data_IF_818335773993
#
_entry.id   IF_818335773993
#
_cell.length_a   1.000
_cell.length_b   1.000
_cell.length_c   1.000
_cell.angle_alpha   90.00
_cell.angle_beta   90.00
_cell.angle_gamma   90.00
#
_symmetry.space_group_name_H-M   'P 1'
#
loop_
_entity.id
_entity.type
_entity.pdbx_description
1 polymer ?
2 non-polymer ?
3 water ?
#
# COMPACT_ATOMS: atom_id res chain seq x y z
N UNK A 3 11.63 13.45 -11.95
CA UNK A 3 11.91 13.70 -10.51
C UNK A 3 10.67 13.55 -9.64
N UNK A 4 10.74 12.69 -8.63
CA UNK A 4 9.62 12.48 -7.73
C UNK A 4 9.49 13.66 -6.78
N UNK A 5 8.28 14.22 -6.69
CA UNK A 5 8.03 15.35 -5.82
C UNK A 5 6.94 15.11 -4.78
N UNK A 6 6.48 13.87 -4.65
CA UNK A 6 5.45 13.57 -3.68
C UNK A 6 4.90 12.16 -3.77
N UNK A 7 4.62 11.56 -2.61
CA UNK A 7 4.09 10.21 -2.57
C UNK A 7 3.11 10.04 -1.40
N UNK A 8 1.95 9.47 -1.67
CA UNK A 8 0.97 9.26 -0.62
C UNK A 8 0.16 8.00 -0.82
N UNK A 9 -0.23 7.37 0.29
CA UNK A 9 -1.05 6.17 0.24
C UNK A 9 -2.20 6.32 1.22
N UNK A 10 -3.17 5.43 1.11
CA UNK A 10 -4.31 5.44 2.00
C UNK A 10 -5.02 4.12 1.95
N UNK A 11 -5.51 3.69 3.11
CA UNK A 11 -6.26 2.47 3.20
C UNK A 11 -7.56 2.82 3.92
N UNK A 12 -8.66 2.23 3.46
CA UNK A 12 -9.96 2.51 4.05
C UNK A 12 -10.74 1.20 4.24
N UNK A 13 -11.33 1.07 5.45
CA UNK A 13 -12.31 -0.01 5.66
C UNK A 13 -13.66 0.39 5.06
N UNK A 14 -14.15 -0.44 4.14
CA UNK A 14 -15.42 -0.13 3.49
C UNK A 14 -16.53 0.15 4.51
N UNK A 15 -16.55 -0.61 5.60
CA UNK A 15 -17.57 -0.43 6.62
C UNK A 15 -17.59 1.00 7.16
N UNK A 16 -16.43 1.64 7.24
CA UNK A 16 -16.34 3.03 7.72
C UNK A 16 -17.06 3.95 6.74
N UNK A 17 -16.80 3.74 5.45
CA UNK A 17 -17.41 4.54 4.40
C UNK A 17 -18.91 4.28 4.39
N UNK A 18 -19.30 3.01 4.55
CA UNK A 18 -20.71 2.66 4.57
C UNK A 18 -21.35 3.36 5.76
N UNK A 19 -20.65 3.32 6.89
CA UNK A 19 -21.10 3.92 8.13
C UNK A 19 -21.24 5.44 8.01
N UNK A 20 -20.37 6.07 7.23
CA UNK A 20 -20.42 7.52 7.05
C UNK A 20 -21.60 7.94 6.18
N UNK A 21 -21.91 7.13 5.17
CA UNK A 21 -23.03 7.43 4.30
C UNK A 21 -24.32 7.26 5.08
N UNK A 22 -24.41 6.15 5.79
CA UNK A 22 -25.59 5.88 6.58
C UNK A 22 -25.88 7.02 7.57
N UNK A 23 -24.87 7.41 8.34
CA UNK A 23 -25.02 8.48 9.34
C UNK A 23 -25.15 9.89 8.79
N UNK A 24 -24.60 10.16 7.61
CA UNK A 24 -24.66 11.50 7.04
C UNK A 24 -25.15 11.50 5.59
N UNK A 25 -26.41 11.89 5.43
CA UNK A 25 -27.08 11.93 4.14
C UNK A 25 -26.34 12.63 2.98
N UNK A 26 -25.55 13.65 3.29
CA UNK A 26 -24.84 14.36 2.24
C UNK A 26 -23.34 14.13 2.17
N UNK A 27 -22.89 13.03 2.76
CA UNK A 27 -21.47 12.69 2.77
C UNK A 27 -20.91 12.58 1.35
N UNK A 28 -21.56 11.75 0.54
CA UNK A 28 -21.15 11.53 -0.84
C UNK A 28 -21.06 12.83 -1.62
N UNK A 29 -22.06 13.68 -1.45
CA UNK A 29 -22.13 14.96 -2.13
C UNK A 29 -20.96 15.87 -1.76
N UNK A 30 -20.51 15.80 -0.51
CA UNK A 30 -19.38 16.61 -0.09
C UNK A 30 -18.05 16.07 -0.62
N UNK A 31 -17.96 14.74 -0.75
CA UNK A 31 -16.74 14.09 -1.20
C UNK A 31 -16.59 14.00 -2.72
N UNK A 32 -17.70 13.82 -3.43
CA UNK A 32 -17.66 13.67 -4.88
C UNK A 32 -18.08 14.88 -5.68
N UNK A 33 -17.43 15.08 -6.82
CA UNK A 33 -17.75 16.18 -7.72
C UNK A 33 -19.04 15.78 -8.45
N UNK A 34 -19.56 16.68 -9.27
CA UNK A 34 -20.78 16.41 -10.01
C UNK A 34 -20.58 15.19 -10.90
N UNK A 35 -19.46 15.16 -11.63
CA UNK A 35 -19.18 14.02 -12.49
C UNK A 35 -19.12 12.72 -11.66
N UNK A 36 -18.27 12.71 -10.62
CA UNK A 36 -18.16 11.54 -9.77
C UNK A 36 -19.53 11.14 -9.24
N UNK A 37 -20.30 12.13 -8.82
CA UNK A 37 -21.64 11.90 -8.28
C UNK A 37 -22.54 11.18 -9.30
N UNK A 38 -22.31 11.41 -10.59
CA UNK A 38 -23.12 10.75 -11.60
C UNK A 38 -22.88 9.24 -11.53
N UNK A 39 -21.65 8.81 -11.83
CA UNK A 39 -21.36 7.39 -11.78
C UNK A 39 -21.79 6.76 -10.45
N UNK A 40 -21.53 7.48 -9.37
CA UNK A 40 -21.91 7.00 -8.04
C UNK A 40 -23.38 6.63 -7.96
N UNK A 41 -24.24 7.60 -8.29
CA UNK A 41 -25.68 7.38 -8.22
C UNK A 41 -26.19 6.29 -9.15
N UNK A 42 -25.47 6.03 -10.24
CA UNK A 42 -25.87 5.00 -11.19
C UNK A 42 -25.45 3.62 -10.68
N UNK A 43 -24.82 3.58 -9.51
CA UNK A 43 -24.37 2.34 -8.91
C UNK A 43 -25.20 2.01 -7.68
N UNK A 44 -25.22 0.72 -7.32
CA UNK A 44 -25.98 0.26 -6.17
C UNK A 44 -25.12 -0.52 -5.17
N UNK A 45 -25.69 -0.78 -4.00
CA UNK A 45 -25.03 -1.54 -2.96
C UNK A 45 -23.53 -1.44 -2.81
N UNK A 46 -22.90 -2.57 -2.47
CA UNK A 46 -21.46 -2.65 -2.27
C UNK A 46 -20.66 -1.91 -3.33
N UNK A 47 -20.99 -2.12 -4.60
CA UNK A 47 -20.29 -1.45 -5.69
C UNK A 47 -20.31 0.07 -5.51
N UNK A 48 -21.47 0.59 -5.11
CA UNK A 48 -21.60 2.02 -4.91
C UNK A 48 -20.67 2.48 -3.77
N UNK A 49 -20.64 1.71 -2.68
CA UNK A 49 -19.78 2.05 -1.56
C UNK A 49 -18.31 1.96 -2.00
N UNK A 50 -17.98 0.90 -2.74
CA UNK A 50 -16.62 0.72 -3.20
C UNK A 50 -16.18 1.87 -4.13
N UNK A 51 -17.10 2.36 -4.96
CA UNK A 51 -16.76 3.45 -5.85
C UNK A 51 -16.47 4.69 -5.01
N UNK A 52 -17.31 4.91 -4.01
CA UNK A 52 -17.18 6.05 -3.14
C UNK A 52 -15.93 5.96 -2.28
N UNK A 53 -15.63 4.76 -1.80
CA UNK A 53 -14.47 4.52 -0.95
C UNK A 53 -13.16 4.73 -1.72
N UNK A 54 -13.10 4.20 -2.94
CA UNK A 54 -11.91 4.34 -3.75
C UNK A 54 -11.59 5.80 -4.05
N UNK A 55 -12.61 6.56 -4.44
CA UNK A 55 -12.42 7.99 -4.74
C UNK A 55 -11.92 8.75 -3.51
N UNK A 56 -12.52 8.43 -2.36
CA UNK A 56 -12.12 9.04 -1.11
C UNK A 56 -10.66 8.66 -0.81
N UNK A 57 -10.36 7.38 -1.01
CA UNK A 57 -9.03 6.86 -0.78
C UNK A 57 -8.04 7.57 -1.69
N UNK A 58 -8.39 7.68 -2.97
CA UNK A 58 -7.51 8.33 -3.93
C UNK A 58 -7.26 9.80 -3.54
N UNK A 59 -8.32 10.52 -3.22
CA UNK A 59 -8.19 11.93 -2.85
C UNK A 59 -7.36 12.11 -1.59
N UNK A 60 -7.46 11.12 -0.70
CA UNK A 60 -6.70 11.17 0.54
C UNK A 60 -5.23 10.93 0.21
N UNK A 61 -4.96 9.94 -0.62
CA UNK A 61 -3.59 9.62 -0.99
C UNK A 61 -2.92 10.80 -1.69
N UNK A 62 -3.66 11.47 -2.56
CA UNK A 62 -3.12 12.62 -3.28
C UNK A 62 -2.76 13.77 -2.34
N UNK A 63 -3.61 14.01 -1.35
CA UNK A 63 -3.35 15.07 -0.39
C UNK A 63 -2.09 14.79 0.40
N UNK A 64 -1.88 13.53 0.74
CA UNK A 64 -0.68 13.19 1.48
C UNK A 64 0.52 13.36 0.54
N UNK A 65 0.41 12.82 -0.67
CA UNK A 65 1.48 12.93 -1.65
C UNK A 65 1.92 14.39 -1.79
N UNK A 66 0.98 15.30 -1.61
CA UNK A 66 1.27 16.73 -1.72
C UNK A 66 1.95 17.21 -0.43
N UNK A 67 1.87 16.39 0.61
CA UNK A 67 2.50 16.76 1.87
C UNK A 67 1.56 17.52 2.79
N UNK A 68 0.36 17.77 2.30
CA UNK A 68 -0.66 18.49 3.05
C UNK A 68 -0.69 18.10 4.53
N UNK A 69 -0.26 16.89 4.84
CA UNK A 69 -0.26 16.44 6.22
C UNK A 69 -1.66 16.03 6.64
N UNK A 70 -2.09 16.50 7.81
CA UNK A 70 -3.43 16.19 8.30
C UNK A 70 -4.44 17.16 7.66
N UNK A 71 -4.02 18.41 7.48
CA UNK A 71 -4.88 19.42 6.85
C UNK A 71 -5.13 18.92 5.44
N UNK A 72 -6.08 19.53 4.72
CA UNK A 72 -6.34 18.86 3.45
C UNK A 72 -6.80 19.85 2.38
N UNK A 73 -6.79 19.38 1.14
CA UNK A 73 -7.28 20.21 0.06
C UNK A 73 -8.80 20.11 -0.08
N UNK A 74 -9.35 20.89 -1.03
CA UNK A 74 -10.79 20.83 -1.26
C UNK A 74 -11.21 19.42 -1.69
N UNK A 75 -11.95 18.46 -1.16
CA UNK A 75 -12.21 17.24 -1.93
C UNK A 75 -12.93 17.55 -3.24
N UNK A 76 -13.53 18.73 -3.32
CA UNK A 76 -14.21 19.16 -4.53
C UNK A 76 -13.16 19.70 -5.49
N UNK A 77 -11.94 19.92 -4.99
CA UNK A 77 -10.85 20.43 -5.82
C UNK A 77 -10.11 19.27 -6.49
N UNK A 78 -10.53 18.05 -6.19
CA UNK A 78 -9.89 16.88 -6.76
C UNK A 78 -10.93 16.04 -7.48
N UNK A 79 -10.56 15.47 -8.62
CA UNK A 79 -11.48 14.63 -9.37
C UNK A 79 -10.81 13.40 -9.94
N UNK A 80 -11.47 12.26 -9.79
CA UNK A 80 -10.91 11.02 -10.29
C UNK A 80 -11.90 10.33 -11.20
N UNK A 81 -11.54 10.25 -12.48
CA UNK A 81 -12.39 9.60 -13.47
C UNK A 81 -11.62 8.41 -14.02
N UNK A 82 -12.24 7.73 -14.97
CA UNK A 82 -11.60 6.58 -15.60
C UNK A 82 -11.24 6.98 -17.02
N UNK A 83 -9.99 6.72 -17.40
CA UNK A 83 -9.50 7.07 -18.75
C UNK A 83 -9.95 6.10 -19.85
N UNK A 84 -9.46 6.30 -21.07
CA UNK A 84 -9.88 5.43 -22.15
C UNK A 84 -9.42 3.97 -21.97
N UNK A 85 -8.38 3.75 -21.17
CA UNK A 85 -7.94 2.39 -20.92
C UNK A 85 -8.68 1.85 -19.71
N UNK A 86 -9.68 2.59 -19.24
CA UNK A 86 -10.46 2.17 -18.10
C UNK A 86 -9.80 2.29 -16.73
N UNK A 87 -8.70 3.04 -16.66
CA UNK A 87 -8.01 3.21 -15.39
C UNK A 87 -8.38 4.55 -14.76
N UNK A 88 -8.46 4.59 -13.43
CA UNK A 88 -8.79 5.81 -12.71
C UNK A 88 -7.61 6.78 -12.78
N UNK A 89 -7.92 8.06 -12.94
CA UNK A 89 -6.88 9.07 -13.02
C UNK A 89 -7.47 10.36 -12.50
N UNK A 90 -6.62 11.30 -12.16
CA UNK A 90 -7.10 12.58 -11.69
C UNK A 90 -7.37 13.42 -12.92
N UNK A 91 -8.62 13.84 -13.07
CA UNK A 91 -9.01 14.68 -14.19
C UNK A 91 -8.86 16.13 -13.72
N UNK A 92 -8.88 16.33 -12.41
CA UNK A 92 -8.71 17.66 -11.84
C UNK A 92 -7.88 17.56 -10.56
N UNK A 93 -6.83 18.37 -10.50
CA UNK A 93 -5.94 18.40 -9.34
C UNK A 93 -5.08 19.65 -9.40
N UNK A 94 -4.79 20.26 -8.25
CA UNK A 94 -3.96 21.47 -8.23
C UNK A 94 -2.49 21.15 -8.48
N UNK A 95 -2.22 20.20 -9.38
CA UNK A 95 -0.85 19.81 -9.69
C UNK A 95 -0.63 19.81 -11.18
N UNK A 96 0.50 20.33 -11.61
CA UNK A 96 0.78 20.40 -13.03
C UNK A 96 1.72 19.32 -13.56
N UNK A 97 2.26 18.49 -12.68
CA UNK A 97 3.16 17.44 -13.13
C UNK A 97 2.43 16.12 -13.38
N UNK A 98 3.18 15.04 -13.48
CA UNK A 98 2.58 13.72 -13.71
C UNK A 98 2.06 13.15 -12.40
N UNK A 99 0.87 12.57 -12.47
CA UNK A 99 0.24 11.95 -11.32
C UNK A 99 0.05 10.47 -11.58
N UNK A 100 0.71 9.63 -10.80
CA UNK A 100 0.54 8.19 -10.96
C UNK A 100 -0.37 7.72 -9.84
N UNK A 101 -1.52 7.18 -10.22
CA UNK A 101 -2.53 6.69 -9.29
C UNK A 101 -2.88 5.25 -9.51
N UNK A 102 -3.06 4.50 -8.42
CA UNK A 102 -3.47 3.10 -8.50
C UNK A 102 -4.39 2.82 -7.32
N UNK A 103 -5.51 2.15 -7.60
CA UNK A 103 -6.47 1.82 -6.59
C UNK A 103 -6.74 0.33 -6.61
N UNK A 104 -7.06 -0.24 -5.45
CA UNK A 104 -7.34 -1.67 -5.36
C UNK A 104 -8.24 -1.92 -4.15
N UNK A 105 -9.03 -2.98 -4.22
CA UNK A 105 -9.91 -3.23 -3.09
C UNK A 105 -10.20 -4.72 -2.91
N UNK A 106 -10.68 -5.05 -1.70
CA UNK A 106 -11.24 -6.35 -1.43
C UNK A 106 -12.73 -6.20 -1.16
N UNK A 107 -13.35 -7.28 -0.68
CA UNK A 107 -14.72 -7.15 -0.20
C UNK A 107 -14.77 -6.29 1.07
N UNK A 108 -13.63 -5.97 1.68
CA UNK A 108 -13.63 -5.20 2.93
C UNK A 108 -12.80 -3.93 2.97
N UNK A 109 -11.75 -3.87 2.16
CA UNK A 109 -10.88 -2.69 2.15
C UNK A 109 -10.60 -2.17 0.75
N UNK A 110 -10.08 -0.94 0.71
CA UNK A 110 -9.69 -0.31 -0.53
C UNK A 110 -8.39 0.45 -0.20
N UNK A 111 -7.46 0.46 -1.15
CA UNK A 111 -6.19 1.18 -0.95
C UNK A 111 -5.85 1.98 -2.18
N UNK A 112 -5.15 3.09 -1.98
CA UNK A 112 -4.74 3.95 -3.09
C UNK A 112 -3.30 4.40 -2.90
N UNK A 113 -2.58 4.47 -4.01
CA UNK A 113 -1.20 4.90 -3.98
C UNK A 113 -1.07 5.94 -5.06
N UNK A 114 -0.42 7.04 -4.72
CA UNK A 114 -0.22 8.15 -5.62
C UNK A 114 1.25 8.58 -5.60
N UNK A 115 1.84 8.70 -6.78
CA UNK A 115 3.20 9.17 -6.88
C UNK A 115 3.16 10.42 -7.75
N UNK A 116 3.72 11.52 -7.25
CA UNK A 116 3.74 12.75 -8.02
C UNK A 116 5.10 12.91 -8.67
N UNK A 117 5.12 13.25 -9.95
CA UNK A 117 6.35 13.39 -10.70
C UNK A 117 6.37 14.59 -11.65
N UNK A 118 7.56 15.11 -11.91
CA UNK A 118 7.73 16.23 -12.83
C UNK A 118 9.19 16.48 -13.17
N UNK B 3 16.32 9.41 -10.17
CA UNK B 3 16.61 7.96 -10.22
C UNK B 3 16.11 7.27 -8.97
N UNK B 4 15.31 6.24 -9.15
CA UNK B 4 14.77 5.47 -8.04
C UNK B 4 15.83 4.47 -7.61
N UNK B 5 16.03 4.35 -6.30
CA UNK B 5 17.03 3.40 -5.83
C UNK B 5 16.46 2.39 -4.84
N UNK B 6 15.15 2.47 -4.61
CA UNK B 6 14.50 1.54 -3.71
C UNK B 6 13.01 1.80 -3.49
N UNK B 7 12.26 0.72 -3.26
CA UNK B 7 10.82 0.82 -3.02
C UNK B 7 10.41 -0.30 -2.07
N UNK B 8 9.65 0.03 -1.04
CA UNK B 8 9.21 -0.97 -0.08
C UNK B 8 7.90 -0.64 0.59
N UNK B 9 7.05 -1.65 0.79
CA UNK B 9 5.78 -1.44 1.44
C UNK B 9 5.65 -2.38 2.64
N UNK B 10 4.66 -2.12 3.47
CA UNK B 10 4.42 -2.98 4.61
C UNK B 10 3.05 -2.71 5.16
N UNK B 11 2.41 -3.79 5.63
CA UNK B 11 1.13 -3.71 6.31
C UNK B 11 1.17 -4.50 7.61
N UNK B 12 0.61 -3.89 8.66
CA UNK B 12 0.59 -4.57 9.94
C UNK B 12 -0.84 -4.65 10.49
N UNK B 13 -1.14 -5.80 11.13
CA UNK B 13 -2.36 -5.84 11.91
C UNK B 13 -2.12 -5.29 13.31
N UNK B 14 -2.95 -4.30 13.69
CA UNK B 14 -2.76 -3.67 15.00
C UNK B 14 -2.77 -4.70 16.13
N UNK B 15 -3.65 -5.68 16.01
CA UNK B 15 -3.78 -6.71 17.03
C UNK B 15 -2.45 -7.37 17.40
N UNK B 16 -1.61 -7.66 16.40
CA UNK B 16 -0.34 -8.30 16.70
C UNK B 16 0.66 -7.36 17.37
N UNK B 17 0.55 -6.06 17.12
CA UNK B 17 1.45 -5.12 17.78
C UNK B 17 0.97 -5.05 19.23
N UNK B 18 -0.34 -5.22 19.40
CA UNK B 18 -0.95 -5.22 20.72
C UNK B 18 -0.38 -6.36 21.57
N UNK B 19 -0.29 -7.54 20.97
CA UNK B 19 0.24 -8.71 21.68
C UNK B 19 1.72 -8.54 21.98
N UNK B 20 2.46 -8.07 21.00
CA UNK B 20 3.90 -7.87 21.17
C UNK B 20 4.13 -6.99 22.38
N UNK B 21 3.43 -5.86 22.43
CA UNK B 21 3.57 -4.93 23.55
C UNK B 21 3.19 -5.61 24.87
N UNK B 22 2.04 -6.27 24.87
CA UNK B 22 1.57 -6.95 26.07
C UNK B 22 2.56 -8.04 26.53
N UNK B 23 3.02 -8.85 25.59
CA UNK B 23 3.96 -9.92 25.93
C UNK B 23 5.30 -9.44 26.46
N UNK B 24 5.94 -8.54 25.72
CA UNK B 24 7.25 -8.02 26.11
C UNK B 24 7.22 -6.54 26.42
N UNK B 25 7.49 -6.23 27.68
CA UNK B 25 7.49 -4.85 28.14
C UNK B 25 8.61 -4.07 27.46
N UNK B 26 9.61 -4.77 26.94
CA UNK B 26 10.70 -4.08 26.30
C UNK B 26 10.54 -3.88 24.81
N UNK B 27 9.49 -4.46 24.25
CA UNK B 27 9.22 -4.38 22.82
C UNK B 27 9.34 -2.98 22.21
N UNK B 28 8.48 -2.07 22.65
CA UNK B 28 8.47 -0.71 22.13
C UNK B 28 9.81 -0.01 22.33
N UNK B 29 10.50 -0.38 23.40
CA UNK B 29 11.78 0.23 23.72
C UNK B 29 12.84 -0.18 22.69
N UNK B 30 12.64 -1.34 22.09
CA UNK B 30 13.58 -1.88 21.11
C UNK B 30 13.29 -1.42 19.68
N UNK B 31 12.03 -1.09 19.42
CA UNK B 31 11.61 -0.67 18.09
C UNK B 31 11.74 0.84 17.88
N UNK B 32 11.49 1.59 18.94
CA UNK B 32 11.54 3.04 18.91
C UNK B 32 12.84 3.63 19.42
N UNK B 33 13.14 4.84 18.96
CA UNK B 33 14.34 5.57 19.40
C UNK B 33 13.91 6.37 20.62
N UNK B 34 14.86 7.03 21.27
CA UNK B 34 14.55 7.84 22.43
C UNK B 34 13.46 8.85 22.06
N UNK B 35 13.69 9.60 20.98
CA UNK B 35 12.72 10.59 20.53
C UNK B 35 11.37 9.95 20.28
N UNK B 36 11.35 8.91 19.47
CA UNK B 36 10.09 8.23 19.18
C UNK B 36 9.41 7.77 20.46
N UNK B 37 10.18 7.22 21.39
CA UNK B 37 9.64 6.74 22.65
C UNK B 37 8.97 7.85 23.46
N UNK B 38 9.47 9.07 23.35
CA UNK B 38 8.87 10.19 24.08
C UNK B 38 7.45 10.44 23.59
N UNK B 39 7.23 10.29 22.29
CA UNK B 39 5.88 10.48 21.77
C UNK B 39 5.03 9.30 22.21
N UNK B 40 5.59 8.10 22.07
CA UNK B 40 4.92 6.86 22.45
C UNK B 40 4.35 6.94 23.87
N UNK B 41 5.08 7.60 24.75
CA UNK B 41 4.65 7.71 26.13
C UNK B 41 3.55 8.74 26.32
N UNK B 42 3.51 9.76 25.46
CA UNK B 42 2.47 10.79 25.57
C UNK B 42 1.12 10.32 25.04
N UNK B 43 1.09 9.12 24.48
CA UNK B 43 -0.16 8.56 23.95
C UNK B 43 -0.58 7.45 24.91
N UNK B 44 -1.81 6.95 24.77
CA UNK B 44 -2.26 5.94 25.77
C UNK B 44 -2.79 4.61 25.17
N UNK B 45 -4.10 4.49 25.04
CA UNK B 45 -4.68 3.27 24.56
C UNK B 45 -4.43 3.03 23.09
N UNK B 46 -5.50 2.97 22.31
CA UNK B 46 -5.43 2.71 20.89
C UNK B 46 -4.37 3.54 20.15
N UNK B 47 -4.38 4.85 20.37
CA UNK B 47 -3.44 5.75 19.70
C UNK B 47 -1.95 5.40 19.89
N UNK B 48 -1.61 4.95 21.09
CA UNK B 48 -0.25 4.59 21.39
C UNK B 48 0.18 3.37 20.57
N UNK B 49 -0.74 2.43 20.39
CA UNK B 49 -0.47 1.25 19.60
C UNK B 49 -0.38 1.60 18.12
N UNK B 50 -1.24 2.52 17.68
CA UNK B 50 -1.26 2.96 16.28
C UNK B 50 0.04 3.64 15.93
N UNK B 51 0.55 4.46 16.85
CA UNK B 51 1.80 5.16 16.63
C UNK B 51 2.93 4.12 16.47
N UNK B 52 3.03 3.22 17.43
CA UNK B 52 4.04 2.16 17.40
C UNK B 52 3.95 1.31 16.13
N UNK B 53 2.74 0.87 15.79
CA UNK B 53 2.51 0.06 14.61
C UNK B 53 2.90 0.80 13.34
N UNK B 54 2.67 2.11 13.35
CA UNK B 54 3.01 2.92 12.20
C UNK B 54 4.51 3.03 12.05
N UNK B 55 5.22 3.20 13.16
CA UNK B 55 6.67 3.32 13.09
C UNK B 55 7.30 1.98 12.67
N UNK B 56 6.76 0.89 13.18
CA UNK B 56 7.27 -0.44 12.83
C UNK B 56 7.06 -0.63 11.34
N UNK B 57 5.85 -0.35 10.89
CA UNK B 57 5.52 -0.47 9.48
C UNK B 57 6.45 0.34 8.58
N UNK B 58 6.73 1.59 8.98
CA UNK B 58 7.60 2.48 8.22
C UNK B 58 9.05 1.98 8.17
N UNK B 59 9.57 1.55 9.31
CA UNK B 59 10.94 1.06 9.37
C UNK B 59 11.08 -0.25 8.56
N UNK B 60 10.05 -1.06 8.58
CA UNK B 60 10.09 -2.30 7.82
C UNK B 60 10.07 -1.93 6.33
N UNK B 61 9.15 -1.05 5.95
CA UNK B 61 9.03 -0.63 4.57
C UNK B 61 10.35 -0.03 4.09
N UNK B 62 11.02 0.69 4.98
CA UNK B 62 12.30 1.30 4.62
C UNK B 62 13.39 0.24 4.43
N UNK B 63 13.43 -0.76 5.30
CA UNK B 63 14.43 -1.81 5.20
C UNK B 63 14.25 -2.59 3.91
N UNK B 64 13.01 -2.70 3.48
CA UNK B 64 12.74 -3.42 2.25
C UNK B 64 13.10 -2.56 1.04
N UNK B 65 12.86 -1.26 1.15
CA UNK B 65 13.18 -0.34 0.07
C UNK B 65 14.69 -0.39 -0.15
N UNK B 66 15.42 -0.64 0.94
CA UNK B 66 16.87 -0.72 0.85
C UNK B 66 17.27 -2.09 0.33
N UNK B 67 16.29 -2.97 0.20
CA UNK B 67 16.58 -4.31 -0.29
C UNK B 67 17.41 -5.09 0.71
N UNK B 68 16.72 -5.68 1.69
CA UNK B 68 17.35 -6.48 2.72
C UNK B 68 16.51 -7.74 2.87
N UNK B 69 15.46 -7.81 2.04
CA UNK B 69 14.55 -8.94 2.01
C UNK B 69 14.18 -9.57 3.34
N UNK B 70 14.97 -10.57 3.74
CA UNK B 70 14.76 -11.27 5.01
C UNK B 70 15.24 -10.40 6.16
N UNK B 71 16.49 -9.98 6.08
CA UNK B 71 17.11 -9.16 7.11
C UNK B 71 16.50 -7.76 7.18
N UNK B 72 16.92 -7.02 8.22
CA UNK B 72 16.46 -5.66 8.42
C UNK B 72 17.60 -4.87 9.04
N UNK B 73 17.59 -3.57 8.79
CA UNK B 73 18.57 -2.66 9.34
C UNK B 73 18.22 -2.54 10.82
N UNK B 74 19.12 -1.94 11.59
CA UNK B 74 18.83 -1.77 12.99
C UNK B 74 17.65 -0.81 13.09
N UNK B 75 16.65 -1.13 13.89
CA UNK B 75 15.53 -0.23 14.02
C UNK B 75 15.94 1.05 14.74
N UNK B 76 17.02 0.98 15.51
CA UNK B 76 17.50 2.14 16.24
C UNK B 76 18.27 3.08 15.32
N UNK B 77 18.48 2.65 14.09
CA UNK B 77 19.17 3.48 13.11
C UNK B 77 18.15 4.19 12.23
N UNK B 78 16.88 4.01 12.58
CA UNK B 78 15.80 4.62 11.85
C UNK B 78 14.88 5.37 12.80
N UNK B 79 14.54 6.59 12.43
CA UNK B 79 13.64 7.39 13.25
C UNK B 79 12.60 8.09 12.37
N UNK B 80 11.36 8.05 12.81
CA UNK B 80 10.26 8.68 12.09
C UNK B 80 9.53 9.66 12.99
N UNK B 81 9.57 10.93 12.61
CA UNK B 81 8.91 11.98 13.37
C UNK B 81 7.82 12.60 12.53
N UNK B 82 6.99 13.44 13.15
CA UNK B 82 5.93 14.13 12.43
C UNK B 82 6.34 15.60 12.30
N UNK B 83 6.14 16.17 11.11
CA UNK B 83 6.49 17.55 10.88
C UNK B 83 5.39 18.48 11.37
N UNK B 84 5.63 19.79 11.30
CA UNK B 84 4.69 20.82 11.73
C UNK B 84 3.24 20.44 11.36
N UNK B 85 3.04 19.98 10.13
CA UNK B 85 1.72 19.62 9.61
C UNK B 85 1.19 18.24 10.01
N UNK B 86 2.01 17.44 10.68
CA UNK B 86 1.56 16.11 11.09
C UNK B 86 2.00 15.01 10.13
N UNK B 87 2.70 15.36 9.06
CA UNK B 87 3.16 14.36 8.13
C UNK B 87 4.39 13.65 8.70
N UNK B 88 4.41 12.30 8.62
CA UNK B 88 5.54 11.53 9.14
C UNK B 88 6.66 11.51 8.10
N UNK B 89 7.91 11.56 8.56
CA UNK B 89 9.07 11.54 7.67
C UNK B 89 10.23 10.90 8.42
N UNK B 90 11.27 10.53 7.70
CA UNK B 90 12.44 9.94 8.35
C UNK B 90 13.42 11.02 8.78
N UNK B 91 13.60 11.17 10.09
CA UNK B 91 14.54 12.16 10.60
C UNK B 91 15.94 11.53 10.67
N UNK B 92 15.98 10.20 10.80
CA UNK B 92 17.25 9.47 10.86
C UNK B 92 17.16 8.27 9.93
N UNK B 93 18.21 8.07 9.13
CA UNK B 93 18.26 6.95 8.20
C UNK B 93 19.66 6.81 7.61
N UNK B 94 20.10 5.57 7.36
CA UNK B 94 21.43 5.30 6.77
C UNK B 94 21.46 5.57 5.26
N UNK B 95 20.55 6.43 4.81
CA UNK B 95 20.44 6.76 3.40
C UNK B 95 20.75 8.25 3.23
N UNK B 96 21.25 8.64 2.07
CA UNK B 96 21.58 10.05 1.84
C UNK B 96 20.67 10.72 0.83
N UNK B 97 19.93 9.91 0.07
CA UNK B 97 19.04 10.49 -0.92
C UNK B 97 17.73 10.95 -0.30
N UNK B 98 16.71 11.09 -1.14
CA UNK B 98 15.40 11.52 -0.66
C UNK B 98 14.59 10.30 -0.26
N UNK B 99 13.95 10.39 0.90
CA UNK B 99 13.10 9.30 1.37
C UNK B 99 11.65 9.75 1.28
N UNK B 100 10.88 9.11 0.42
CA UNK B 100 9.48 9.45 0.29
C UNK B 100 8.72 8.38 1.05
N UNK B 101 8.13 8.79 2.16
CA UNK B 101 7.39 7.87 3.02
C UNK B 101 5.95 8.30 3.16
N UNK B 102 5.09 7.33 3.35
CA UNK B 102 3.68 7.59 3.57
C UNK B 102 3.11 6.45 4.41
N UNK B 103 2.28 6.82 5.38
CA UNK B 103 1.64 5.86 6.27
C UNK B 103 0.14 6.16 6.29
N UNK B 104 -0.66 5.11 6.38
CA UNK B 104 -2.13 5.23 6.45
C UNK B 104 -2.57 4.09 7.36
N UNK B 105 -3.77 4.20 7.93
CA UNK B 105 -4.22 3.09 8.77
C UNK B 105 -5.73 3.09 8.98
N UNK B 106 -6.25 1.88 9.24
CA UNK B 106 -7.64 1.76 9.67
C UNK B 106 -7.71 1.40 11.16
N UNK B 107 -8.87 0.89 11.59
CA UNK B 107 -8.99 0.50 12.99
C UNK B 107 -8.23 -0.79 13.30
N UNK B 108 -8.00 -1.62 12.28
CA UNK B 108 -7.32 -2.89 12.51
C UNK B 108 -5.96 -3.01 11.84
N UNK B 109 -5.72 -2.22 10.78
CA UNK B 109 -4.46 -2.30 10.07
C UNK B 109 -3.75 -0.98 9.84
N UNK B 110 -2.45 -1.06 9.65
CA UNK B 110 -1.64 0.12 9.36
C UNK B 110 -0.82 -0.22 8.14
N UNK B 111 -0.57 0.77 7.29
CA UNK B 111 0.20 0.52 6.08
C UNK B 111 1.26 1.60 5.84
N UNK B 112 2.37 1.21 5.21
CA UNK B 112 3.47 2.13 4.92
C UNK B 112 4.11 1.89 3.53
N UNK B 113 4.54 2.99 2.90
CA UNK B 113 5.17 2.89 1.58
C UNK B 113 6.35 3.85 1.56
N UNK B 114 7.46 3.37 1.02
CA UNK B 114 8.70 4.12 0.90
C UNK B 114 9.27 4.01 -0.50
N UNK B 115 9.55 5.19 -1.08
CA UNK B 115 10.31 5.23 -2.31
C UNK B 115 11.65 5.94 -2.07
N UNK B 116 12.74 5.26 -2.47
CA UNK B 116 14.04 5.92 -2.33
C UNK B 116 14.49 6.55 -3.65
N UNK B 117 14.99 7.77 -3.58
CA UNK B 117 15.42 8.47 -4.78
C UNK B 117 16.83 9.05 -4.64
N UNK B 118 17.63 8.90 -5.69
CA UNK B 118 19.00 9.37 -5.68
C UNK B 118 19.21 10.51 -6.66
N UNK C 3 12.75 8.22 -15.53
CA UNK C 3 11.30 8.58 -15.44
C UNK C 3 10.42 7.38 -15.14
N UNK C 4 9.33 7.64 -14.41
CA UNK C 4 8.37 6.60 -14.07
C UNK C 4 7.50 6.40 -15.29
N UNK C 5 7.28 5.14 -15.68
CA UNK C 5 6.44 4.85 -16.84
C UNK C 5 5.26 3.96 -16.45
N UNK C 6 5.08 3.75 -15.14
CA UNK C 6 3.99 2.91 -14.70
C UNK C 6 3.93 2.70 -13.20
N UNK C 7 2.72 2.48 -12.68
CA UNK C 7 2.53 2.26 -11.25
C UNK C 7 1.27 1.44 -10.98
N UNK C 8 1.41 0.40 -10.19
CA UNK C 8 0.26 -0.42 -9.88
C UNK C 8 0.39 -1.06 -8.50
N UNK C 9 -0.75 -1.24 -7.85
CA UNK C 9 -0.77 -1.88 -6.55
C UNK C 9 -1.90 -2.89 -6.54
N UNK C 10 -1.93 -3.72 -5.53
CA UNK C 10 -3.00 -4.70 -5.39
C UNK C 10 -3.07 -5.21 -3.96
N UNK C 11 -4.29 -5.48 -3.53
CA UNK C 11 -4.53 -6.02 -2.20
C UNK C 11 -5.42 -7.23 -2.43
N UNK C 12 -5.17 -8.30 -1.69
CA UNK C 12 -5.94 -9.52 -1.82
C UNK C 12 -6.24 -10.13 -0.46
N UNK C 13 -7.44 -10.68 -0.34
CA UNK C 13 -7.84 -11.35 0.90
C UNK C 13 -7.35 -12.79 0.76
N UNK C 14 -6.53 -13.23 1.70
CA UNK C 14 -6.00 -14.59 1.68
C UNK C 14 -7.10 -15.63 1.56
N UNK C 15 -8.19 -15.47 2.31
CA UNK C 15 -9.30 -16.41 2.27
C UNK C 15 -9.81 -16.53 0.85
N UNK C 16 -9.84 -15.41 0.15
CA UNK C 16 -10.31 -15.34 -1.22
C UNK C 16 -9.41 -16.16 -2.16
N UNK C 17 -8.13 -16.25 -1.85
CA UNK C 17 -7.21 -17.02 -2.69
C UNK C 17 -7.44 -18.53 -2.47
N UNK C 18 -7.75 -18.91 -1.23
CA UNK C 18 -8.01 -20.31 -0.93
C UNK C 18 -9.24 -20.75 -1.72
N UNK C 19 -10.37 -20.10 -1.43
CA UNK C 19 -11.63 -20.40 -2.11
C UNK C 19 -11.33 -20.64 -3.59
N UNK C 20 -10.50 -19.78 -4.17
CA UNK C 20 -10.14 -19.94 -5.57
C UNK C 20 -9.47 -21.29 -5.76
N UNK C 21 -8.45 -21.55 -4.94
CA UNK C 21 -7.70 -22.80 -4.99
C UNK C 21 -8.64 -23.97 -4.76
N UNK C 22 -9.66 -23.73 -3.94
CA UNK C 22 -10.66 -24.73 -3.61
C UNK C 22 -11.59 -24.98 -4.81
N UNK C 23 -12.15 -23.93 -5.38
CA UNK C 23 -13.03 -24.06 -6.54
C UNK C 23 -12.24 -24.75 -7.65
N UNK C 24 -11.85 -24.01 -8.69
CA UNK C 24 -11.07 -24.62 -9.77
C UNK C 24 -9.64 -24.88 -9.31
N UNK C 25 -9.36 -26.13 -8.92
CA UNK C 25 -8.03 -26.49 -8.43
C UNK C 25 -6.91 -26.23 -9.43
N UNK C 26 -7.26 -26.11 -10.72
CA UNK C 26 -6.24 -25.83 -11.71
C UNK C 26 -5.80 -24.39 -11.63
N UNK C 27 -6.34 -23.68 -10.63
CA UNK C 27 -6.03 -22.28 -10.41
C UNK C 27 -4.53 -21.99 -10.34
N UNK C 28 -3.88 -22.53 -9.31
CA UNK C 28 -2.45 -22.33 -9.10
C UNK C 28 -1.58 -22.62 -10.32
N UNK C 29 -1.83 -23.74 -10.98
CA UNK C 29 -1.04 -24.10 -12.15
C UNK C 29 -1.20 -23.04 -13.24
N UNK C 30 -2.36 -22.41 -13.27
CA UNK C 30 -2.63 -21.37 -14.26
C UNK C 30 -1.99 -20.03 -13.88
N UNK C 31 -1.89 -19.78 -12.57
CA UNK C 31 -1.31 -18.53 -12.07
C UNK C 31 0.21 -18.55 -11.94
N UNK C 32 0.76 -19.70 -11.56
CA UNK C 32 2.20 -19.82 -11.39
C UNK C 32 2.88 -20.46 -12.59
N UNK C 33 4.19 -20.26 -12.71
CA UNK C 33 4.98 -20.86 -13.78
C UNK C 33 5.54 -22.15 -13.18
N UNK C 34 6.26 -22.94 -13.98
CA UNK C 34 6.85 -24.19 -13.50
C UNK C 34 7.73 -23.97 -12.27
N UNK C 35 8.74 -23.13 -12.38
CA UNK C 35 9.61 -22.87 -11.23
C UNK C 35 8.76 -22.45 -10.04
N UNK C 36 7.87 -21.47 -10.24
CA UNK C 36 7.01 -21.00 -9.15
C UNK C 36 6.21 -22.14 -8.51
N UNK C 37 5.74 -23.07 -9.34
CA UNK C 37 4.97 -24.21 -8.84
C UNK C 37 5.82 -25.11 -7.94
N UNK C 38 7.03 -25.42 -8.39
CA UNK C 38 7.93 -26.28 -7.61
C UNK C 38 8.01 -25.73 -6.19
N UNK C 39 8.10 -24.41 -6.10
CA UNK C 39 8.18 -23.74 -4.81
C UNK C 39 6.84 -23.85 -4.07
N UNK C 40 5.75 -23.62 -4.80
CA UNK C 40 4.41 -23.69 -4.21
C UNK C 40 4.12 -25.06 -3.60
N UNK C 41 4.20 -26.09 -4.44
CA UNK C 41 3.91 -27.47 -4.03
C UNK C 41 4.85 -27.98 -2.94
N UNK C 42 5.94 -27.26 -2.68
CA UNK C 42 6.88 -27.70 -1.65
C UNK C 42 6.59 -27.02 -0.31
N UNK C 43 5.56 -26.17 -0.29
CA UNK C 43 5.16 -25.47 0.93
C UNK C 43 3.84 -26.03 1.42
N UNK C 44 3.45 -25.66 2.64
CA UNK C 44 2.20 -26.13 3.22
C UNK C 44 1.63 -25.15 4.24
N UNK C 45 0.34 -25.32 4.55
CA UNK C 45 -0.32 -24.45 5.50
C UNK C 45 -0.47 -23.03 5.03
N UNK C 46 -0.69 -22.12 5.97
CA UNK C 46 -0.86 -20.70 5.67
C UNK C 46 0.24 -20.18 4.73
N UNK C 47 1.47 -20.66 4.92
CA UNK C 47 2.61 -20.24 4.11
C UNK C 47 2.45 -20.52 2.62
N UNK C 48 1.80 -21.62 2.27
CA UNK C 48 1.62 -21.96 0.87
C UNK C 48 0.59 -21.06 0.19
N UNK C 49 -0.48 -20.72 0.90
CA UNK C 49 -1.50 -19.87 0.32
C UNK C 49 -0.92 -18.45 0.20
N UNK C 50 -0.14 -18.03 1.18
CA UNK C 50 0.46 -16.70 1.16
C UNK C 50 1.37 -16.54 -0.05
N UNK C 51 2.10 -17.61 -0.37
CA UNK C 51 2.99 -17.57 -1.50
C UNK C 51 2.19 -17.37 -2.79
N UNK C 52 1.07 -18.08 -2.90
CA UNK C 52 0.22 -17.98 -4.07
C UNK C 52 -0.44 -16.61 -4.15
N UNK C 53 -1.01 -16.18 -3.02
CA UNK C 53 -1.66 -14.89 -2.96
C UNK C 53 -0.64 -13.82 -3.32
N UNK C 54 0.56 -13.96 -2.76
CA UNK C 54 1.64 -13.02 -3.02
C UNK C 54 2.02 -12.94 -4.48
N UNK C 55 2.09 -14.08 -5.17
CA UNK C 55 2.47 -14.04 -6.58
C UNK C 55 1.33 -13.49 -7.42
N UNK C 56 0.10 -13.80 -7.05
CA UNK C 56 -1.06 -13.29 -7.77
C UNK C 56 -1.02 -11.75 -7.66
N UNK C 57 -1.01 -11.28 -6.42
CA UNK C 57 -0.98 -9.86 -6.14
C UNK C 57 0.13 -9.14 -6.91
N UNK C 58 1.32 -9.74 -6.92
CA UNK C 58 2.45 -9.14 -7.62
C UNK C 58 2.16 -8.97 -9.11
N UNK C 59 1.58 -10.01 -9.70
CA UNK C 59 1.28 -10.00 -11.12
C UNK C 59 0.15 -9.03 -11.46
N UNK C 60 -0.82 -8.93 -10.56
CA UNK C 60 -1.94 -8.02 -10.79
C UNK C 60 -1.40 -6.60 -10.83
N UNK C 61 -0.67 -6.21 -9.78
CA UNK C 61 -0.09 -4.86 -9.68
C UNK C 61 0.74 -4.54 -10.90
N UNK C 62 1.56 -5.50 -11.33
CA UNK C 62 2.40 -5.30 -12.50
C UNK C 62 1.54 -5.10 -13.76
N UNK C 63 0.47 -5.87 -13.88
CA UNK C 63 -0.41 -5.75 -15.05
C UNK C 63 -1.06 -4.38 -15.07
N UNK C 64 -1.41 -3.88 -13.89
CA UNK C 64 -2.03 -2.59 -13.79
C UNK C 64 -1.00 -1.49 -14.04
N UNK C 65 0.25 -1.75 -13.67
CA UNK C 65 1.30 -0.78 -13.88
C UNK C 65 1.55 -0.67 -15.38
N UNK C 66 1.42 -1.80 -16.06
CA UNK C 66 1.61 -1.85 -17.51
C UNK C 66 0.42 -1.27 -18.26
N UNK C 67 -0.76 -1.33 -17.63
CA UNK C 67 -1.94 -0.81 -18.29
C UNK C 67 -2.43 -1.85 -19.27
N UNK C 68 -2.27 -3.11 -18.90
CA UNK C 68 -2.68 -4.22 -19.73
C UNK C 68 -3.90 -4.87 -19.09
N UNK C 74 -0.31 -12.46 -19.75
CA UNK C 74 -0.39 -13.84 -19.32
C UNK C 74 0.46 -14.10 -18.08
N UNK C 75 -0.22 -14.52 -16.99
CA UNK C 75 0.50 -14.81 -15.76
C UNK C 75 1.65 -15.79 -16.00
N UNK C 76 1.48 -16.73 -16.91
CA UNK C 76 2.54 -17.71 -17.20
C UNK C 76 3.73 -16.99 -17.83
N UNK C 77 3.49 -15.77 -18.30
CA UNK C 77 4.55 -14.97 -18.92
C UNK C 77 5.27 -14.11 -17.89
N UNK C 78 4.79 -14.18 -16.65
CA UNK C 78 5.38 -13.43 -15.55
C UNK C 78 5.85 -14.40 -14.48
N UNK C 79 6.98 -14.11 -13.87
CA UNK C 79 7.53 -14.97 -12.82
C UNK C 79 8.18 -14.14 -11.72
N UNK C 80 7.82 -14.45 -10.49
CA UNK C 80 8.38 -13.76 -9.33
C UNK C 80 9.11 -14.77 -8.49
N UNK C 81 10.40 -14.55 -8.34
CA UNK C 81 11.22 -15.43 -7.52
C UNK C 81 11.72 -14.63 -6.32
N UNK C 82 12.56 -15.26 -5.50
CA UNK C 82 13.13 -14.61 -4.33
C UNK C 82 14.65 -14.71 -4.43
N UNK C 83 15.33 -13.59 -4.22
CA UNK C 83 16.78 -13.58 -4.29
C UNK C 83 17.36 -14.12 -2.98
N UNK C 84 18.68 -14.25 -2.93
CA UNK C 84 19.36 -14.77 -1.75
C UNK C 84 18.96 -14.05 -0.47
N UNK C 85 18.56 -12.79 -0.58
CA UNK C 85 18.16 -12.03 0.59
C UNK C 85 16.69 -12.26 0.97
N UNK C 86 15.97 -13.04 0.16
CA UNK C 86 14.57 -13.33 0.45
C UNK C 86 13.59 -12.36 -0.17
N UNK C 87 14.12 -11.38 -0.89
CA UNK C 87 13.29 -10.37 -1.54
C UNK C 87 12.75 -10.84 -2.89
N UNK C 88 11.43 -10.67 -3.10
CA UNK C 88 10.80 -11.07 -4.36
C UNK C 88 11.20 -10.09 -5.46
N UNK C 89 11.21 -10.56 -6.71
CA UNK C 89 11.58 -9.72 -7.85
C UNK C 89 11.13 -10.43 -9.11
N UNK C 90 10.84 -9.66 -10.15
CA UNK C 90 10.40 -10.27 -11.40
C UNK C 90 11.54 -10.84 -12.21
N UNK C 91 11.56 -12.16 -12.35
CA UNK C 91 12.60 -12.82 -13.13
C UNK C 91 12.19 -12.80 -14.60
N UNK C 92 10.90 -12.58 -14.86
CA UNK C 92 10.41 -12.53 -16.23
C UNK C 92 9.23 -11.57 -16.33
N UNK C 93 9.26 -10.70 -17.34
CA UNK C 93 8.18 -9.73 -17.54
C UNK C 93 8.30 -8.97 -18.85
N UNK C 94 7.16 -8.76 -19.53
CA UNK C 94 7.15 -8.03 -20.80
C UNK C 94 7.55 -6.56 -20.63
N UNK C 95 8.68 -6.34 -19.97
CA UNK C 95 9.17 -4.99 -19.72
C UNK C 95 10.69 -5.02 -19.62
N UNK C 96 11.37 -4.10 -20.29
CA UNK C 96 12.82 -4.09 -20.27
C UNK C 96 13.47 -3.08 -19.32
N UNK C 97 12.67 -2.27 -18.66
CA UNK C 97 13.22 -1.32 -17.73
C UNK C 97 13.29 -1.94 -16.35
N UNK C 98 13.52 -1.11 -15.33
CA UNK C 98 13.59 -1.62 -13.96
C UNK C 98 12.20 -1.74 -13.38
N UNK C 99 11.93 -2.89 -12.75
CA UNK C 99 10.65 -3.14 -12.11
C UNK C 99 10.86 -3.13 -10.60
N UNK C 100 10.35 -2.12 -9.91
CA UNK C 100 10.49 -2.06 -8.47
C UNK C 100 9.28 -2.69 -7.86
N UNK C 101 9.50 -3.84 -7.23
CA UNK C 101 8.45 -4.61 -6.62
C UNK C 101 8.57 -4.74 -5.11
N UNK C 102 7.43 -4.72 -4.43
CA UNK C 102 7.43 -4.90 -3.00
C UNK C 102 6.13 -5.60 -2.64
N UNK C 103 6.24 -6.57 -1.74
CA UNK C 103 5.09 -7.33 -1.30
C UNK C 103 5.12 -7.38 0.22
N UNK C 104 3.95 -7.45 0.85
CA UNK C 104 3.88 -7.54 2.29
C UNK C 104 2.58 -8.25 2.65
N UNK C 105 2.53 -8.85 3.82
CA UNK C 105 1.30 -9.57 4.14
C UNK C 105 1.06 -9.72 5.65
N UNK C 106 -0.22 -9.86 6.00
CA UNK C 106 -0.60 -10.26 7.34
C UNK C 106 -1.27 -11.63 7.32
N UNK C 107 -1.84 -12.04 8.46
CA UNK C 107 -2.52 -13.33 8.48
C UNK C 107 -3.74 -13.34 7.57
N UNK C 108 -4.31 -12.18 7.31
CA UNK C 108 -5.53 -12.09 6.52
C UNK C 108 -5.36 -11.51 5.12
N UNK C 109 -4.41 -10.60 4.96
CA UNK C 109 -4.22 -9.98 3.65
C UNK C 109 -2.81 -9.92 3.12
N UNK C 110 -2.71 -9.57 1.85
CA UNK C 110 -1.43 -9.40 1.17
C UNK C 110 -1.55 -8.19 0.24
N UNK C 111 -0.48 -7.42 0.14
CA UNK C 111 -0.47 -6.24 -0.73
C UNK C 111 0.78 -6.27 -1.59
N UNK C 112 0.65 -5.72 -2.79
CA UNK C 112 1.76 -5.66 -3.73
C UNK C 112 1.80 -4.27 -4.38
N UNK C 113 3.01 -3.74 -4.55
CA UNK C 113 3.17 -2.43 -5.16
C UNK C 113 4.25 -2.54 -6.23
N UNK C 114 3.96 -1.95 -7.39
CA UNK C 114 4.90 -1.98 -8.49
C UNK C 114 5.11 -0.62 -9.15
N UNK C 115 6.39 -0.28 -9.33
CA UNK C 115 6.74 0.97 -10.00
C UNK C 115 7.64 0.63 -11.18
N UNK C 116 7.22 0.99 -12.38
CA UNK C 116 8.02 0.76 -13.58
C UNK C 116 8.86 1.99 -13.85
N UNK C 117 10.14 1.77 -14.14
CA UNK C 117 11.05 2.87 -14.41
C UNK C 117 11.93 2.63 -15.62
N UNK C 118 12.29 3.72 -16.30
CA UNK C 118 13.14 3.71 -17.48
C UNK C 118 14.21 4.78 -17.33
X LIG D 1 -4.68 8.24 7.85
X LIG D 1 -3.39 8.99 7.91
X LIG D 1 -4.90 7.48 9.08
X LIG D 1 -4.66 7.29 6.69
X LIG D 1 -5.80 9.21 7.67
X LIG E 1 6.47 -8.87 5.06
X LIG E 1 6.78 -9.61 3.79
X LIG E 1 6.50 -7.39 4.74
X LIG E 1 7.53 -9.16 6.09
X LIG E 1 5.12 -9.26 5.57
#
# INVERSE_FOLDING_TARGET
MRMIVGHGIDIEELASIESAVTRHEGFAKRVLTALEMERFTSLKGRRQIEYLAGRWSAKEAFSKAMGTGISKLGFQDLEVLNNERGAPYFSQAPFSGKIWLSISHTDQFVTASVILEENHES
MRMIVGHGIDIEELASIESAVTRHEGFAKRVLTALEMERFTSLKGRRQIEYLAGRWSAKEAFSKAMGTGISKLGFQDLEVLNNERGAPYFSQAPFSGKIWLSISHTDQFVTASVILEENHES
MRMIVGHGIDIEELASIESAVTRHEGFAKRVLTALEMERFTSLKGRRQIEYLAGRWSAKEAFSKAMGTGISKLGFQDLEVLNNERGAPYFSQAPFSGKIWLSISHTDQFVTASVILEENHES
SO4 S O1 O2 O3 O4
SO4 S O1 O2 O3 O4
#
